data_IF_622323200323
#
_entry.id   IF_622323200323
#
_cell.length_a   1.000
_cell.length_b   1.000
_cell.length_c   1.000
_cell.angle_alpha   90.00
_cell.angle_beta   90.00
_cell.angle_gamma   90.00
#
_symmetry.space_group_name_H-M   'P 1'
#
loop_
_entity.id
_entity.type
_entity.pdbx_description
1 polymer ?
#
# COMPACT_ATOMS: atom_id res chain seq x y z
N UNK A 1 23.07 8.08 -32.45
CA UNK A 1 24.01 6.96 -31.53
C UNK A 1 23.26 5.33 -31.56
N UNK A 2 24.32 4.75 -31.52
CA UNK A 2 23.77 2.81 -31.66
C UNK A 2 23.68 2.81 -30.17
N UNK A 3 22.64 2.31 -29.90
CA UNK A 3 22.47 1.38 -28.35
C UNK A 3 23.54 0.42 -28.38
N UNK A 4 24.01 0.45 -27.24
CA UNK A 4 25.77 -0.21 -26.63
C UNK A 4 24.60 -1.89 -26.30
N UNK A 5 23.73 -1.75 -25.56
CA UNK A 5 23.33 -2.56 -24.73
C UNK A 5 22.67 -4.17 -25.03
N UNK A 6 22.60 -4.18 -26.61
CA UNK A 6 21.75 -5.03 -27.37
C UNK A 6 19.80 -5.01 -27.08
N UNK A 7 19.57 -5.86 -27.85
CA UNK A 7 17.68 -6.40 -27.30
C UNK A 7 18.12 -7.66 -26.77
N UNK A 8 16.76 -7.60 -25.98
CA UNK A 8 15.81 -8.90 -25.81
C UNK A 8 14.00 -9.25 -26.41
N UNK A 9 13.87 -10.14 -26.44
CA UNK A 9 12.64 -10.27 -27.03
C UNK A 9 12.62 -12.04 -25.85
N UNK A 10 11.13 -11.40 -25.51
CA UNK A 10 10.13 -12.57 -24.43
C UNK A 10 9.32 -13.34 -25.46
N UNK A 11 9.53 -14.32 -25.74
CA UNK A 11 8.16 -15.10 -26.12
C UNK A 11 7.86 -16.33 -25.27
N UNK A 12 6.50 -15.49 -24.61
CA UNK A 12 5.78 -15.82 -23.60
C UNK A 12 5.53 -17.66 -24.09
N UNK A 13 4.75 -17.54 -25.33
CA UNK A 13 4.72 -18.42 -25.95
C UNK A 13 4.98 -19.94 -25.41
N UNK A 14 6.37 -19.54 -25.71
CA UNK A 14 7.35 -20.67 -25.34
C UNK A 14 8.48 -20.64 -24.12
N UNK A 15 8.30 -19.57 -23.71
CA UNK A 15 8.84 -19.29 -22.07
C UNK A 15 10.23 -19.09 -22.54
N UNK A 16 10.44 -18.45 -23.55
CA UNK A 16 12.03 -18.41 -23.92
C UNK A 16 12.43 -16.57 -24.05
N UNK A 17 13.88 -16.32 -23.27
CA UNK A 17 14.15 -14.81 -23.73
C UNK A 17 14.96 -15.14 -24.96
N UNK A 18 15.07 -14.05 -26.04
CA UNK A 18 15.83 -14.55 -27.13
C UNK A 18 16.66 -12.76 -27.15
N UNK A 19 18.00 -13.31 -27.36
CA UNK A 19 18.67 -12.29 -27.37
C UNK A 19 19.43 -11.69 -28.42
N UNK A 20 20.29 -10.92 -29.21
CA UNK A 20 20.60 -10.06 -30.07
C UNK A 20 22.00 -10.87 -30.26
N UNK A 21 22.71 -11.19 -31.27
CA UNK A 21 23.92 -12.33 -31.28
C UNK A 21 24.97 -11.17 -30.49
N UNK A 22 25.25 -9.74 -30.91
CA UNK A 22 26.02 -8.83 -29.93
C UNK A 22 25.69 -9.50 -28.57
N UNK A 23 25.08 -10.18 -27.83
CA UNK A 23 25.11 -10.12 -26.43
C UNK A 23 25.41 -11.94 -26.05
N UNK A 24 26.43 -12.49 -27.20
CA UNK A 24 26.47 -14.20 -27.59
C UNK A 24 27.85 -14.27 -26.32
N UNK A 25 28.10 -15.07 -25.01
CA UNK A 25 29.15 -14.92 -24.23
C UNK A 25 29.79 -13.62 -22.96
N UNK A 26 28.51 -13.32 -23.25
CA UNK A 26 28.58 -12.16 -21.95
C UNK A 26 27.23 -12.57 -20.94
N UNK A 27 27.70 -11.83 -19.51
CA UNK A 27 26.69 -12.43 -18.41
C UNK A 27 25.65 -11.34 -18.62
N UNK A 28 24.29 -12.32 -18.61
CA UNK A 28 23.13 -11.14 -18.78
C UNK A 28 22.64 -11.37 -17.24
N UNK A 29 22.20 -10.52 -16.40
CA UNK A 29 21.84 -10.25 -15.22
C UNK A 29 19.83 -9.74 -15.67
N UNK A 30 19.51 -10.51 -15.17
CA UNK A 30 17.65 -10.55 -15.80
C UNK A 30 17.15 -10.21 -13.90
N UNK A 31 16.93 -9.35 -13.93
CA UNK A 31 15.92 -8.63 -12.37
C UNK A 31 14.41 -8.43 -12.77
N UNK A 32 13.72 -9.63 -12.33
CA UNK A 32 12.45 -9.32 -12.30
C UNK A 32 11.83 -8.32 -11.22
N UNK A 33 11.49 -7.14 -11.47
CA UNK A 33 10.90 -6.26 -10.58
C UNK A 33 9.30 -6.22 -10.49
N UNK A 34 9.21 -6.76 -9.25
CA UNK A 34 7.21 -6.09 -9.26
C UNK A 34 6.74 -5.90 -8.54
N UNK A 35 6.02 -4.81 -8.60
CA UNK A 35 5.44 -4.29 -7.73
C UNK A 35 4.09 -4.98 -6.98
N UNK A 36 4.04 -6.31 -6.86
CA UNK A 36 3.53 -6.80 -5.63
C UNK A 36 1.88 -6.84 -5.99
N UNK A 37 1.31 -5.96 -6.53
CA UNK A 37 0.39 -6.00 -7.07
C UNK A 37 -0.38 -6.91 -7.64
N UNK A 38 -0.46 -8.13 -7.62
CA UNK A 38 -1.06 -9.34 -8.40
C UNK A 38 -2.77 -8.90 -8.80
N UNK A 39 -2.87 -8.99 -10.07
CA UNK A 39 -3.68 -7.87 -10.52
C UNK A 39 -5.33 -9.32 -10.74
N UNK A 40 -5.07 -10.67 -10.09
CA UNK A 40 -5.95 -11.51 -10.41
C UNK A 40 -6.82 -12.30 -9.16
N UNK A 41 -6.48 -12.03 -8.05
CA UNK A 41 -6.98 -12.72 -6.55
C UNK A 41 -7.24 -12.15 -5.82
N UNK A 42 -8.61 -11.72 -5.64
CA UNK A 42 -9.73 -11.57 -4.53
C UNK A 42 -8.31 -10.52 -3.41
N UNK A 43 -9.08 -9.58 -3.45
CA UNK A 43 -8.30 -8.27 -2.82
C UNK A 43 -9.01 -8.26 -1.64
N UNK A 44 -8.43 -9.37 -0.30
CA UNK A 44 -9.13 -9.56 0.97
C UNK A 44 -8.97 -8.30 1.95
N UNK A 45 -10.39 -7.92 2.32
CA UNK A 45 -9.83 -6.57 2.94
C UNK A 45 -10.17 -7.29 4.58
N UNK A 46 -9.64 -7.15 5.33
CA UNK A 46 -9.43 -7.37 7.28
C UNK A 46 -11.01 -6.61 7.52
N UNK A 47 -12.27 -7.69 8.21
CA UNK A 47 -13.17 -7.54 8.39
C UNK A 47 -13.34 -5.97 9.82
N UNK A 48 -12.12 -5.91 10.20
CA UNK A 48 -11.69 -5.21 10.98
C UNK A 48 -11.51 -3.48 10.96
N UNK A 49 -11.09 -3.77 9.38
CA UNK A 49 -10.75 -2.45 8.51
C UNK A 49 -12.05 -2.13 7.58
N UNK A 50 -12.97 -2.43 7.14
CA UNK A 50 -14.11 -2.55 6.05
C UNK A 50 -14.88 -1.16 6.87
N UNK A 51 -15.05 -1.29 7.41
CA UNK A 51 -15.80 -0.02 8.47
C UNK A 51 -15.20 1.61 7.77
N UNK A 52 -13.85 1.09 7.77
CA UNK A 52 -12.73 2.29 7.73
C UNK A 52 -12.50 2.24 6.07
N UNK A 53 -12.52 1.66 5.36
CA UNK A 53 -12.67 1.16 4.05
C UNK A 53 -13.71 2.02 3.22
N UNK A 54 -15.14 1.70 3.67
CA UNK A 54 -16.10 2.30 3.20
C UNK A 54 -16.23 3.99 3.07
N UNK A 55 -15.82 4.40 4.69
CA UNK A 55 -15.92 5.56 4.87
C UNK A 55 -14.88 6.45 4.85
N UNK A 56 -13.79 5.81 3.89
CA UNK A 56 -13.06 6.46 2.84
C UNK A 56 -13.22 6.68 1.66
N UNK A 57 -13.75 5.99 1.13
CA UNK A 57 -14.44 6.07 -0.32
C UNK A 57 -15.60 7.00 -0.17
N UNK A 58 -16.28 6.48 0.42
CA UNK A 58 -17.44 8.13 0.88
C UNK A 58 -17.05 9.06 0.41
N UNK A 59 -15.87 9.42 1.64
CA UNK A 59 -15.60 11.03 1.54
C UNK A 59 -14.57 10.89 0.17
N UNK A 60 -13.68 10.17 0.34
CA UNK A 60 -12.90 10.83 -1.67
C UNK A 60 -14.29 11.16 -2.53
N UNK A 61 -15.49 10.35 -2.92
CA UNK A 61 -16.80 10.75 -3.73
C UNK A 61 -17.37 12.19 -3.47
N UNK A 62 -17.68 12.46 -2.09
CA UNK A 62 -18.05 13.40 -1.20
C UNK A 62 -16.75 14.83 -1.52
N UNK A 63 -16.04 14.48 -1.62
CA UNK A 63 -15.25 15.26 -1.85
C UNK A 63 -14.75 16.25 -2.82
N UNK A 64 -15.08 15.35 -4.05
CA UNK A 64 -14.94 15.28 -5.24
C UNK A 64 -16.29 15.92 -6.19
N UNK A 65 -17.37 15.64 -5.79
CA UNK A 65 -18.68 15.41 -5.94
C UNK A 65 -18.96 17.39 -6.27
N UNK A 66 -19.50 17.60 -7.15
CA UNK A 66 -19.67 19.30 -7.63
C UNK A 66 -21.30 19.10 -7.23
N UNK A 67 -21.76 20.01 -6.32
CA UNK A 67 -22.95 20.62 -5.51
C UNK A 67 -23.50 19.98 -3.87
N UNK A 68 -22.47 19.72 -3.69
CA UNK A 68 -22.36 19.10 -2.32
C UNK A 68 -21.98 20.36 -1.32
N UNK A 69 -22.89 20.59 -0.31
CA UNK A 69 -22.12 21.30 0.63
C UNK A 69 -21.15 21.27 1.43
N UNK A 70 -20.50 22.18 1.58
CA UNK A 70 -18.97 21.51 2.26
C UNK A 70 -19.09 21.55 3.68
N UNK A 71 -19.87 21.23 4.48
CA UNK A 71 -20.17 21.18 5.87
C UNK A 71 -20.55 19.42 6.09
N UNK A 72 -21.14 19.24 4.86
CA UNK A 72 -20.75 17.58 4.64
C UNK A 72 -19.55 16.91 4.42
N UNK A 73 -19.03 17.40 3.69
CA UNK A 73 -17.75 17.04 3.08
C UNK A 73 -16.88 16.75 4.42
N UNK A 74 -16.79 17.90 5.17
CA UNK A 74 -16.08 18.19 6.56
C UNK A 74 -16.87 17.47 7.67
N UNK A 75 -17.63 16.87 7.75
CA UNK A 75 -18.70 15.74 8.43
C UNK A 75 -18.19 14.50 8.08
N UNK A 76 -17.47 13.82 7.02
CA UNK A 76 -17.30 12.87 6.38
C UNK A 76 -15.82 12.64 6.29
N UNK A 77 -15.08 13.79 6.42
CA UNK A 77 -13.89 13.83 6.70
C UNK A 77 -13.28 13.69 7.66
N UNK A 78 -14.33 13.61 8.88
CA UNK A 78 -14.04 13.75 10.49
C UNK A 78 -14.32 12.38 10.88
N UNK A 79 -15.62 11.63 10.19
CA UNK A 79 -15.72 10.12 10.35
C UNK A 79 -14.95 9.17 10.02
N UNK A 80 -14.24 9.49 8.79
CA UNK A 80 -13.12 8.71 7.89
C UNK A 80 -12.34 8.56 9.10
N UNK A 81 -11.49 10.14 9.73
CA UNK A 81 -10.23 9.57 9.99
C UNK A 81 -10.96 8.63 11.35
N UNK A 82 -12.23 9.03 12.27
CA UNK A 82 -12.07 8.50 13.59
C UNK A 82 -12.04 6.85 13.01
N UNK A 83 -13.07 6.72 12.15
CA UNK A 83 -12.97 5.24 12.02
C UNK A 83 -11.70 4.17 11.14
N UNK A 84 -10.93 5.35 10.67
CA UNK A 84 -9.68 5.06 10.07
C UNK A 84 -8.43 4.72 11.47
N UNK A 85 -8.28 5.31 12.68
CA UNK A 85 -8.01 5.84 13.94
C UNK A 85 -8.26 4.51 14.30
N UNK A 86 -9.37 4.30 14.31
CA UNK A 86 -10.15 2.58 15.08
C UNK A 86 -9.55 1.64 14.18
N UNK A 87 -9.95 1.28 13.05
CA UNK A 87 -9.32 0.49 12.45
C UNK A 87 -8.03 0.26 12.32
N UNK A 88 -6.95 1.09 12.65
CA UNK A 88 -5.45 0.93 13.16
C UNK A 88 -5.26 0.45 14.39
N UNK A 89 -6.23 0.98 15.61
CA UNK A 89 -6.00 0.26 16.92
C UNK A 89 -6.55 -0.90 17.13
N UNK A 90 -7.69 -1.73 16.13
CA UNK A 90 -8.21 -3.13 16.20
C UNK A 90 -7.04 -3.76 15.26
N UNK A 91 -6.70 -3.54 13.78
CA UNK A 91 -5.48 -4.47 13.39
C UNK A 91 -4.39 -4.28 14.05
N UNK A 92 -3.50 -3.15 15.01
CA UNK A 92 -2.35 -3.20 15.60
C UNK A 92 -2.91 -4.35 17.09
N UNK A 93 -1.67 -5.28 17.07
CA UNK A 93 -1.56 -6.08 18.47
C UNK A 93 -0.84 -5.10 19.43
N UNK A 94 -1.69 -4.27 19.51
CA UNK A 94 -0.81 -3.31 21.03
C UNK A 94 -1.10 -3.95 22.08
N UNK A 95 -0.65 -4.43 22.77
CA UNK A 95 -0.46 -4.70 24.11
C UNK A 95 -0.21 -3.92 25.07
N UNK A 96 -1.35 -3.14 25.52
CA UNK A 96 -1.26 -1.92 26.20
C UNK A 96 -0.31 -2.13 27.65
N UNK A 97 -0.92 -3.66 28.20
CA UNK A 97 0.25 -3.76 29.42
C UNK A 97 1.48 -3.56 29.04
N UNK A 98 2.19 -4.41 28.15
CA UNK A 98 3.82 -4.11 27.63
C UNK A 98 3.97 -2.73 27.42
N UNK A 99 3.32 -1.90 27.06
CA UNK A 99 3.25 -0.50 27.02
C UNK A 99 3.46 0.52 27.99
N UNK A 100 2.57 -0.17 29.19
CA UNK A 100 2.36 0.33 30.57
C UNK A 100 3.80 0.05 31.12
N UNK A 101 3.98 -1.22 31.70
CA UNK A 101 5.44 -1.99 31.73
C UNK A 101 6.73 -1.16 31.55
N UNK A 102 6.78 -0.88 30.29
CA UNK A 102 7.58 -0.32 29.42
C UNK A 102 7.61 1.11 30.24
N UNK A 103 6.82 2.05 30.19
CA UNK A 103 6.67 3.42 30.62
C UNK A 103 6.69 3.67 32.10
N UNK A 104 6.29 2.76 32.72
CA UNK A 104 6.27 2.54 34.33
C UNK A 104 7.37 3.27 35.05
N UNK A 105 7.75 4.12 35.40
CA UNK A 105 8.75 5.13 36.46
C UNK A 105 9.22 5.83 35.02
N UNK A 106 9.39 6.35 33.67
CA UNK A 106 9.97 6.85 32.89
C UNK A 106 9.59 8.48 33.01
N UNK A 107 8.63 8.54 33.50
CA UNK A 107 7.82 9.64 34.16
C UNK A 107 7.72 10.04 35.36
N UNK A 108 8.75 9.93 36.62
CA UNK A 108 9.01 10.11 37.56
C UNK A 108 9.86 12.04 37.06
N UNK A 109 9.22 12.73 37.96
CA UNK A 109 9.64 13.98 38.15
C UNK A 109 10.75 14.35 38.88
N UNK A 110 12.11 14.42 38.38
CA UNK A 110 12.87 14.64 39.18
C UNK A 110 12.96 15.98 39.98
N UNK A 111 12.87 15.74 41.47
CA UNK A 111 12.46 17.20 42.01
C UNK A 111 14.45 17.50 42.71
#
# INVERSE_FOLDING_TARGET
TSQRNGWFKIDERKGTFNFTSNLAQKLILLQYISDGNAYDIDVRVPKLAEEALYAHIIYAILSTRVGIQEYIVKRFQKERSAKLRNAKIRLSNLKLDQIIQVMRGKSKWIK
#
